data_IF_271336279972
#
_entry.id   IF_271336279972
#
_cell.length_a   1.000
_cell.length_b   1.000
_cell.length_c   1.000
_cell.angle_alpha   90.00
_cell.angle_beta   90.00
_cell.angle_gamma   90.00
#
_symmetry.space_group_name_H-M   'P 1'
#
loop_
_entity.id
_entity.type
_entity.pdbx_description
1 polymer ?
#
# COMPACT_ATOMS: atom_id res chain seq x y z
N UNK A 1 25.77 10.96 35.28
CA UNK A 1 26.59 10.72 33.51
C UNK A 1 25.65 11.88 32.90
N UNK A 2 26.01 12.73 32.72
CA UNK A 2 25.45 13.34 31.54
C UNK A 2 25.90 13.40 30.14
N UNK A 3 24.31 13.43 29.54
CA UNK A 3 24.95 12.98 27.95
C UNK A 3 25.28 14.33 27.60
N UNK A 4 26.34 14.63 26.94
CA UNK A 4 26.11 15.53 26.53
C UNK A 4 26.47 15.25 24.48
N UNK A 5 25.98 15.95 23.75
CA UNK A 5 25.88 16.04 22.70
C UNK A 5 27.17 16.17 21.77
N UNK A 6 28.00 16.43 22.30
CA UNK A 6 29.30 17.94 22.29
C UNK A 6 31.02 16.83 21.98
N UNK A 7 30.94 15.77 20.97
CA UNK A 7 32.07 14.88 20.61
C UNK A 7 33.31 15.76 21.46
N UNK A 8 33.77 14.78 22.34
CA UNK A 8 35.33 14.39 22.52
C UNK A 8 35.42 12.73 23.06
N UNK A 9 35.89 11.91 21.88
CA UNK A 9 36.88 10.96 22.43
C UNK A 9 36.79 9.49 23.47
N UNK A 10 35.09 9.85 23.77
CA UNK A 10 34.52 8.73 25.05
C UNK A 10 34.06 7.03 23.99
N UNK A 11 35.29 6.30 23.97
CA UNK A 11 35.10 5.30 23.45
C UNK A 11 33.64 4.15 24.27
N UNK A 12 33.46 4.44 25.22
CA UNK A 12 31.97 4.07 26.20
C UNK A 12 30.88 4.70 25.39
N UNK A 13 30.91 5.92 25.40
CA UNK A 13 29.79 6.50 25.18
C UNK A 13 29.54 5.78 23.33
N UNK A 14 30.51 5.30 22.74
CA UNK A 14 30.04 5.32 21.05
C UNK A 14 29.99 3.99 21.32
N UNK A 15 30.12 3.20 22.19
CA UNK A 15 29.47 1.83 22.33
C UNK A 15 28.26 1.63 22.94
N UNK A 16 27.80 2.54 23.73
CA UNK A 16 26.33 2.73 24.49
C UNK A 16 25.53 3.13 23.41
N UNK A 17 26.18 4.14 22.75
CA UNK A 17 25.03 4.44 21.62
C UNK A 17 24.78 3.42 20.40
N UNK A 18 25.60 2.73 19.93
CA UNK A 18 25.83 2.20 19.65
C UNK A 18 24.59 0.28 19.48
N UNK A 19 24.73 -0.05 21.17
CA UNK A 19 24.08 -0.72 21.55
C UNK A 19 23.05 -0.51 21.44
N UNK A 20 22.27 1.22 21.87
CA UNK A 20 21.04 1.30 22.13
C UNK A 20 20.83 1.40 20.82
N UNK A 21 21.18 1.76 19.72
CA UNK A 21 20.46 1.59 18.18
C UNK A 21 20.27 0.36 18.24
N UNK A 22 21.23 -0.77 18.14
CA UNK A 22 20.94 -1.97 18.04
C UNK A 22 19.73 -2.73 18.38
N UNK A 23 19.47 -2.23 19.61
CA UNK A 23 18.48 -2.72 20.34
C UNK A 23 17.20 -2.46 19.63
N UNK A 24 16.66 -0.68 19.66
CA UNK A 24 16.01 -0.19 18.63
C UNK A 24 15.66 -0.99 17.57
N UNK A 25 16.58 -1.29 16.34
CA UNK A 25 16.52 -1.89 15.84
C UNK A 25 15.69 -3.62 16.03
N UNK A 26 16.39 -4.21 17.28
CA UNK A 26 15.76 -5.39 17.07
C UNK A 26 14.26 -5.10 17.47
N UNK A 27 14.20 -4.31 18.56
CA UNK A 27 12.26 -4.16 19.04
C UNK A 27 11.50 -4.03 17.16
N UNK A 28 12.15 -2.67 16.53
CA UNK A 28 11.25 -2.36 15.09
C UNK A 28 11.03 -3.91 14.61
N UNK A 29 11.91 -4.70 14.49
CA UNK A 29 11.81 -6.16 13.62
C UNK A 29 11.37 -7.32 14.38
N UNK A 30 10.94 -7.67 16.07
CA UNK A 30 10.19 -8.06 16.41
C UNK A 30 8.62 -7.52 16.09
N UNK A 31 8.30 -6.40 15.96
CA UNK A 31 7.11 -5.55 15.98
C UNK A 31 6.87 -5.70 13.90
N UNK A 32 7.26 -5.57 13.36
CA UNK A 32 7.42 -5.66 12.35
C UNK A 32 6.86 -7.10 11.70
N UNK A 33 7.87 -8.47 12.48
CA UNK A 33 7.28 -9.80 12.61
C UNK A 33 6.10 -10.29 12.62
N UNK A 34 5.89 -9.84 14.07
CA UNK A 34 4.44 -9.89 14.51
C UNK A 34 3.00 -9.08 13.83
N UNK A 35 3.17 -8.15 13.29
CA UNK A 35 2.54 -7.27 12.14
C UNK A 35 2.72 -8.53 11.14
N UNK A 36 3.05 -9.09 10.54
CA UNK A 36 3.12 -9.57 9.42
C UNK A 36 2.46 -10.99 9.59
N UNK A 37 2.67 -11.30 10.79
CA UNK A 37 1.85 -12.73 10.91
C UNK A 37 0.71 -12.57 11.92
N UNK A 38 0.18 -11.50 11.74
CA UNK A 38 -1.16 -10.65 11.96
C UNK A 38 -1.78 -10.60 10.69
N UNK A 39 -1.47 -10.23 9.46
CA UNK A 39 -1.71 -10.21 8.01
C UNK A 39 -1.87 -11.21 7.41
N UNK A 40 -1.22 -12.29 7.78
CA UNK A 40 -0.53 -13.92 6.62
C UNK A 40 -1.79 -14.17 7.91
N UNK A 41 -2.40 -14.13 8.60
CA UNK A 41 -3.57 -14.69 9.82
C UNK A 41 -5.01 -14.49 9.11
N UNK A 42 -5.01 -12.51 8.79
CA UNK A 42 -6.11 -11.95 8.53
C UNK A 42 -6.41 -12.51 7.10
N UNK A 43 -5.52 -12.33 5.82
CA UNK A 43 -5.18 -13.11 4.63
C UNK A 43 -6.04 -14.29 4.75
N UNK A 44 -5.49 -15.14 5.91
CA UNK A 44 -5.81 -16.80 5.48
C UNK A 44 -7.39 -17.05 5.93
N UNK A 45 -8.38 -15.85 6.55
CA UNK A 45 -9.32 -15.81 6.72
C UNK A 45 -10.38 -15.19 5.80
N UNK A 46 -9.76 -14.80 4.59
CA UNK A 46 -10.19 -14.17 3.55
C UNK A 46 -10.19 -12.47 3.99
N UNK A 47 -9.85 -12.15 4.78
CA UNK A 47 -9.63 -10.46 5.00
C UNK A 47 -8.77 -9.76 3.27
N UNK A 48 -10.04 -8.77 2.83
CA UNK A 48 -9.24 -7.74 2.06
C UNK A 48 -8.56 -7.11 2.99
N UNK A 49 -6.93 -7.50 2.53
CA UNK A 49 -5.98 -5.97 2.65
C UNK A 49 -5.97 -5.18 1.35
N UNK A 50 -5.22 -4.03 1.54
CA UNK A 50 -5.33 -2.77 0.94
C UNK A 50 -6.20 -2.19 0.33
N UNK A 51 -6.11 -0.97 -0.22
CA UNK A 51 -7.40 -0.24 -0.49
C UNK A 51 -8.30 -1.22 -1.92
N UNK A 52 -9.66 -0.90 -1.26
CA UNK A 52 -10.27 -1.77 -2.16
C UNK A 52 -10.72 -1.30 -3.39
N UNK A 53 -10.73 -2.24 -4.36
CA UNK A 53 -10.85 -1.87 -5.55
C UNK A 53 -11.82 -1.37 -6.57
N UNK A 54 -11.88 -0.77 -7.30
CA UNK A 54 -13.35 -0.42 -8.10
C UNK A 54 -14.43 -1.89 -7.82
N UNK A 55 -16.10 -1.20 -8.21
CA UNK A 55 -16.79 -2.21 -8.07
C UNK A 55 -16.65 -2.90 -9.62
N UNK A 56 -16.68 -4.20 -8.87
CA UNK A 56 -16.51 -5.06 -10.05
C UNK A 56 -17.88 -5.04 -11.45
N UNK A 57 -19.04 -5.02 -10.70
CA UNK A 57 -20.09 -4.55 -11.64
C UNK A 57 -20.40 -3.51 -12.35
N UNK A 58 -19.80 -2.14 -11.92
CA UNK A 58 -19.58 -1.13 -12.50
C UNK A 58 -18.46 -1.10 -13.58
N UNK A 59 -17.08 -1.69 -13.13
CA UNK A 59 -16.36 -2.18 -13.77
C UNK A 59 -16.69 -2.62 -15.54
N UNK A 60 -17.29 -3.69 -15.08
CA UNK A 60 -17.74 -4.76 -15.73
C UNK A 60 -18.98 -4.35 -17.08
N UNK A 61 -19.72 -3.18 -16.46
CA UNK A 61 -19.95 -2.09 -17.84
C UNK A 61 -19.59 -1.14 -18.16
N UNK A 62 -18.64 -0.80 -17.93
CA UNK A 62 -17.66 0.23 -18.56
C UNK A 62 -17.26 -0.55 -19.39
N UNK A 63 -16.40 -1.68 -19.40
CA UNK A 63 -15.59 -2.38 -20.26
C UNK A 63 -16.68 -3.32 -21.32
N UNK A 64 -18.07 -3.57 -21.07
CA UNK A 64 -18.74 -3.73 -22.00
C UNK A 64 -19.14 -2.48 -22.73
N UNK A 65 -19.95 -1.03 -22.09
CA UNK A 65 -19.67 -0.05 -23.29
C UNK A 65 -18.41 0.10 -23.80
N UNK A 66 -17.25 -0.19 -23.73
CA UNK A 66 -16.16 0.44 -23.97
C UNK A 66 -15.77 -0.78 -25.43
N UNK A 67 -16.08 -1.86 -25.35
CA UNK A 67 -16.69 -2.80 -26.23
C UNK A 67 -17.25 -2.73 -27.50
N UNK A 68 -18.33 -2.53 -27.34
CA UNK A 68 -19.55 -2.12 -27.62
C UNK A 68 -19.29 -0.69 -28.58
N UNK A 69 -18.44 0.09 -28.84
CA UNK A 69 -18.09 1.33 -28.87
C UNK A 69 -18.63 1.89 -30.68
N UNK A 70 -18.52 0.43 -31.04
CA UNK A 70 -18.92 0.68 -32.42
C UNK A 70 -20.15 0.70 -32.88
N UNK A 71 -20.86 -0.06 -32.07
CA UNK A 71 -22.31 0.07 -31.82
C UNK A 71 -22.79 0.75 -31.32
N UNK A 72 -22.43 1.47 -29.92
CA UNK A 72 -23.30 2.48 -29.18
C UNK A 72 -22.93 3.70 -29.42
N UNK A 73 -21.85 3.80 -30.36
CA UNK A 73 -21.53 5.32 -31.10
C UNK A 73 -20.88 6.04 -29.70
N UNK A 74 -20.88 5.69 -28.43
CA UNK A 74 -20.37 6.45 -26.89
C UNK A 74 -18.96 6.50 -27.25
N UNK A 75 -18.63 7.77 -26.55
CA UNK A 75 -17.17 8.36 -26.54
C UNK A 75 -16.43 7.56 -25.10
N UNK A 76 -14.84 7.49 -25.00
CA UNK A 76 -14.66 7.13 -23.98
C UNK A 76 -14.79 8.48 -22.91
N UNK A 77 -15.42 9.40 -22.78
CA UNK A 77 -15.30 10.14 -21.57
C UNK A 77 -17.08 10.15 -21.53
N UNK A 78 -17.50 9.68 -22.44
CA UNK A 78 -19.35 9.36 -22.06
C UNK A 78 -19.32 8.29 -21.01
N UNK A 79 -18.85 7.17 -21.05
CA UNK A 79 -18.54 6.23 -20.63
C UNK A 79 -17.89 6.32 -19.29
N UNK A 80 -16.63 6.87 -19.47
CA UNK A 80 -16.13 7.47 -18.02
C UNK A 80 -17.20 8.40 -17.08
N UNK A 81 -18.03 8.89 -17.63
CA UNK A 81 -19.13 10.00 -17.07
C UNK A 81 -19.86 9.13 -17.04
N UNK A 82 -20.85 8.21 -17.40
CA UNK A 82 -21.51 7.15 -16.83
C UNK A 82 -21.59 6.06 -16.18
N UNK A 83 -19.88 5.90 -15.91
CA UNK A 83 -19.84 4.77 -15.16
C UNK A 83 -18.72 5.16 -13.62
N UNK A 84 -18.07 6.53 -13.44
CA UNK A 84 -17.04 6.67 -12.63
C UNK A 84 -16.11 6.44 -12.87
N UNK A 85 -15.90 5.12 -13.95
CA UNK A 85 -14.61 4.42 -13.78
C UNK A 85 -13.41 5.84 -14.60
N UNK A 86 -12.19 5.84 -14.03
CA UNK A 86 -11.13 6.32 -14.39
C UNK A 86 -10.78 5.90 -15.91
N UNK A 87 -10.25 6.91 -16.67
CA UNK A 87 -9.75 6.17 -18.45
C UNK A 87 -8.73 5.12 -18.01
N UNK A 88 -7.88 5.49 -16.84
CA UNK A 88 -6.47 4.68 -16.57
C UNK A 88 -6.98 3.34 -16.24
N UNK A 89 -8.20 3.02 -15.59
CA UNK A 89 -8.50 2.28 -14.87
C UNK A 89 -9.31 1.25 -16.18
N UNK A 90 -9.92 1.98 -17.27
CA UNK A 90 -10.51 1.42 -18.14
C UNK A 90 -9.73 0.96 -19.23
N UNK A 91 -8.75 1.38 -19.16
CA UNK A 91 -7.43 1.10 -20.20
C UNK A 91 -6.95 0.01 -20.24
N UNK A 92 -6.51 0.36 -18.62
CA UNK A 92 -5.17 -0.92 -18.02
C UNK A 92 -6.10 -2.51 -17.73
N UNK A 93 -7.86 -2.57 -17.98
CA UNK A 93 -8.23 -3.30 -17.98
C UNK A 93 -9.34 -3.99 -18.74
N UNK A 94 -9.33 -3.33 -19.85
CA UNK A 94 -9.81 -3.70 -21.54
C UNK A 94 -9.10 -4.50 -21.99
#
# INVERSE_FOLDING_TARGET
MKFDGSNEGNSLQTLLFNILGSFAQFERDLIVERTTEGRERAKGQGKHMGRPGQDEKTLKRAIKLYNERETNGMSVNDIVKATGIPRSTLYAKR
#
